data_IF_179346624122
#
_entry.id   IF_179346624122
#
_cell.length_a   1.000
_cell.length_b   1.000
_cell.length_c   1.000
_cell.angle_alpha   90.00
_cell.angle_beta   90.00
_cell.angle_gamma   90.00
#
_symmetry.space_group_name_H-M   'P 1'
#
loop_
_entity.id
_entity.type
_entity.pdbx_description
1 polymer ?
#
# COMPACT_ATOMS: atom_id res chain seq x y z
N UNK A 1 -4.02 26.92 -5.75
CA UNK A 1 -3.43 25.62 -4.86
C UNK A 1 -4.87 25.42 -4.66
N UNK A 2 -5.48 23.98 -4.21
CA UNK A 2 -6.14 23.28 -4.00
C UNK A 2 -5.54 23.35 -2.20
N UNK A 3 -6.46 23.52 -1.40
CA UNK A 3 -6.76 23.17 0.36
C UNK A 3 -7.25 21.65 0.70
N UNK A 4 -6.57 21.12 1.54
CA UNK A 4 -6.75 19.96 1.88
C UNK A 4 -7.86 20.15 2.58
N UNK A 5 -8.80 19.57 2.66
CA UNK A 5 -10.04 19.53 3.80
C UNK A 5 -10.01 18.13 4.56
N UNK A 6 -9.64 17.95 5.80
CA UNK A 6 -9.50 17.07 6.77
C UNK A 6 -11.17 16.47 7.21
N UNK A 7 -11.33 14.49 6.47
CA UNK A 7 -12.89 14.51 6.80
C UNK A 7 -12.28 13.08 7.88
N UNK A 8 -13.87 12.43 8.07
CA UNK A 8 -13.39 11.05 8.54
C UNK A 8 -14.02 10.22 8.34
N UNK A 9 -13.89 8.80 7.78
CA UNK A 9 -14.91 7.94 7.64
C UNK A 9 -14.96 7.09 9.13
N UNK A 10 -16.34 7.03 9.92
CA UNK A 10 -16.64 6.52 10.90
C UNK A 10 -17.19 4.91 10.80
N UNK A 11 -16.51 4.05 11.74
CA UNK A 11 -16.92 3.12 11.55
C UNK A 11 -17.22 2.83 13.35
N UNK A 12 -18.80 1.92 13.54
CA UNK A 12 -19.09 1.66 14.79
C UNK A 12 -18.91 0.52 14.97
N UNK A 13 -18.34 0.16 16.11
CA UNK A 13 -17.54 -0.95 16.88
C UNK A 13 -18.53 -1.82 17.19
N UNK A 14 -17.93 -3.23 17.49
CA UNK A 14 -18.66 -4.05 18.12
C UNK A 14 -19.72 -4.24 19.93
N UNK A 15 -18.70 -3.26 20.55
CA UNK A 15 -18.56 -2.93 21.28
C UNK A 15 -19.76 -1.23 21.83
N UNK A 16 -20.08 -1.03 20.55
CA UNK A 16 -20.80 0.43 20.41
C UNK A 16 -19.87 1.26 20.32
N UNK A 17 -18.81 0.96 20.37
CA UNK A 17 -17.90 2.23 20.36
C UNK A 17 -17.80 3.25 19.25
N UNK A 18 -17.15 4.47 18.56
CA UNK A 18 -16.76 4.54 17.46
C UNK A 18 -15.36 5.11 17.32
N UNK A 19 -14.99 4.75 16.31
CA UNK A 19 -13.62 4.92 15.45
C UNK A 19 -13.68 6.14 14.29
N UNK A 20 -13.05 7.06 14.49
CA UNK A 20 -12.96 8.33 13.46
C UNK A 20 -11.69 7.61 12.86
N UNK A 21 -11.67 7.10 11.53
CA UNK A 21 -10.79 7.53 10.91
C UNK A 21 -10.19 8.27 9.88
N UNK A 22 -9.38 9.20 10.13
CA UNK A 22 -9.11 10.85 9.58
C UNK A 22 -8.70 10.54 7.50
N UNK A 23 -8.82 11.21 7.08
CA UNK A 23 -8.65 11.09 5.70
C UNK A 23 -8.64 12.89 5.16
N UNK A 24 -7.74 13.35 4.40
CA UNK A 24 -7.38 14.21 3.85
C UNK A 24 -7.92 14.46 2.41
N UNK A 25 -9.15 15.29 1.79
CA UNK A 25 -9.83 15.07 0.23
C UNK A 25 -9.09 16.11 -0.25
N UNK A 26 -8.44 16.45 -1.25
CA UNK A 26 -7.91 17.25 -2.25
C UNK A 26 -8.63 17.37 -3.42
N UNK A 27 -9.30 18.39 -3.65
CA UNK A 27 -9.36 18.47 -4.97
C UNK A 27 -9.37 19.96 -6.00
N UNK A 28 -9.35 19.46 -7.45
CA UNK A 28 -8.43 20.50 -8.30
C UNK A 28 -9.50 21.77 -8.21
N UNK A 29 -11.04 21.12 -8.37
CA UNK A 29 -12.15 21.62 -9.15
C UNK A 29 -11.95 21.15 -10.21
N UNK A 30 -11.24 19.91 -11.40
CA UNK A 30 -11.50 19.84 -12.37
C UNK A 30 -11.70 18.30 -13.13
N UNK A 31 -12.47 17.87 -13.80
CA UNK A 31 -12.03 16.10 -14.20
C UNK A 31 -11.07 16.27 -14.52
N UNK A 32 -10.98 14.38 -13.97
CA UNK A 32 -9.60 13.93 -13.95
C UNK A 32 -9.99 12.49 -12.72
N UNK A 33 -8.86 11.66 -12.67
CA UNK A 33 -9.04 10.66 -11.85
C UNK A 33 -9.54 10.74 -10.45
N UNK A 34 -9.65 9.91 -9.53
CA UNK A 34 -9.92 9.89 -8.35
C UNK A 34 -9.00 8.82 -7.36
N UNK A 35 -7.84 9.60 -7.17
CA UNK A 35 -6.53 8.86 -6.49
C UNK A 35 -6.89 8.69 -5.21
N UNK A 36 -7.03 7.00 -4.66
CA UNK A 36 -6.85 6.81 -2.87
C UNK A 36 -5.21 6.55 -2.87
N UNK A 37 -4.70 7.16 -2.06
CA UNK A 37 -3.94 6.77 -1.28
C UNK A 37 -3.72 6.20 0.32
N UNK A 38 -3.50 5.10 0.86
CA UNK A 38 -3.41 4.84 1.95
C UNK A 38 -2.19 3.96 2.31
N UNK A 39 -2.33 3.65 3.85
CA UNK A 39 -1.32 3.30 4.44
C UNK A 39 -2.19 2.85 5.59
N UNK A 40 -0.83 2.23 6.68
CA UNK A 40 -1.05 1.24 7.77
C UNK A 40 -2.56 0.89 7.63
N UNK A 41 -2.96 -0.18 6.81
CA UNK A 41 -3.65 -1.37 7.01
C UNK A 41 -3.21 -2.61 8.50
N UNK A 42 -1.91 -2.61 8.42
CA UNK A 42 -1.41 -3.34 9.41
C UNK A 42 -0.69 -1.50 10.68
N UNK A 43 -1.30 -1.93 11.35
CA UNK A 43 -0.87 -0.50 12.86
C UNK A 43 0.44 -0.76 13.10
N UNK A 44 1.28 -1.79 12.32
CA UNK A 44 3.21 -1.54 12.97
C UNK A 44 3.00 -1.05 11.32
N UNK A 45 2.69 -0.90 10.08
CA UNK A 45 3.20 -0.10 9.00
C UNK A 45 3.63 1.35 8.95
N UNK A 46 3.95 2.05 9.25
CA UNK A 46 3.89 3.20 10.08
C UNK A 46 4.58 4.35 8.84
N UNK A 47 5.78 3.63 7.39
CA UNK A 47 6.67 4.79 6.90
C UNK A 47 5.37 5.10 5.76
N UNK A 48 4.22 4.31 4.95
CA UNK A 48 3.23 4.91 4.46
C UNK A 48 2.88 6.32 4.81
N UNK A 49 2.44 6.37 6.31
CA UNK A 49 1.76 7.67 6.83
C UNK A 49 2.62 8.69 6.33
N UNK A 50 4.23 8.99 6.68
CA UNK A 50 4.58 9.92 6.80
C UNK A 50 4.81 10.12 4.44
N UNK A 51 5.08 9.52 3.97
CA UNK A 51 4.84 9.04 2.65
C UNK A 51 3.56 10.25 2.28
N UNK A 52 2.25 9.43 2.76
CA UNK A 52 0.99 10.33 2.50
C UNK A 52 1.43 11.41 3.31
N UNK A 53 1.80 11.96 4.28
CA UNK A 53 1.53 13.47 4.81
C UNK A 53 2.48 14.75 3.88
N UNK A 54 3.44 13.62 3.15
CA UNK A 54 4.35 14.76 2.51
C UNK A 54 3.51 14.80 1.02
N UNK A 55 3.10 13.61 0.70
CA UNK A 55 2.13 13.72 -0.80
C UNK A 55 0.85 14.76 -0.84
N UNK A 56 0.32 14.86 0.53
CA UNK A 56 -0.39 15.92 0.92
C UNK A 56 0.18 17.31 0.61
N UNK A 57 1.35 17.98 1.05
CA UNK A 57 1.80 18.56 0.71
C UNK A 57 2.25 19.13 -0.59
N UNK A 58 2.41 18.14 -1.44
CA UNK A 58 2.77 18.25 -2.71
C UNK A 58 1.40 18.31 -3.53
N UNK A 59 0.14 17.58 -3.20
CA UNK A 59 -0.69 17.97 -3.96
C UNK A 59 -2.01 19.20 -3.90
N UNK A 60 -1.09 19.76 -2.56
CA UNK A 60 -1.98 21.32 -2.16
C UNK A 60 -1.37 22.07 -3.39
N UNK A 61 0.01 22.04 -3.43
CA UNK A 61 0.85 23.23 -4.41
C UNK A 61 0.94 22.49 -6.12
N UNK A 62 0.41 21.15 -6.62
CA UNK A 62 0.25 21.32 -7.56
C UNK A 62 -0.71 20.12 -8.30
N UNK A 63 -1.98 19.79 -7.39
CA UNK A 63 -2.95 19.29 -8.29
C UNK A 63 -3.72 20.18 -9.28
N UNK A 64 -3.59 19.86 -10.73
CA UNK A 64 -4.12 20.40 -11.81
C UNK A 64 -5.47 20.12 -12.36
N UNK A 65 -6.03 18.33 -12.08
CA UNK A 65 -6.97 18.04 -12.40
C UNK A 65 -7.32 16.68 -11.48
N UNK A 66 -8.42 16.50 -11.65
CA UNK A 66 -9.13 15.69 -10.26
C UNK A 66 -8.94 15.65 -8.99
N UNK A 67 -9.12 14.60 -8.16
CA UNK A 67 -9.32 14.43 -6.54
C UNK A 67 -8.49 13.43 -6.03
N UNK A 68 -7.74 13.96 -5.32
CA UNK A 68 -6.66 12.82 -4.12
C UNK A 68 -7.84 12.81 -2.70
N UNK A 69 -7.54 11.46 -2.54
CA UNK A 69 -7.97 10.75 -1.06
C UNK A 69 -6.90 10.49 -0.38
N UNK A 70 -6.25 10.45 0.78
CA UNK A 70 -5.01 10.39 1.37
C UNK A 70 -5.85 10.07 2.57
N UNK A 71 -5.55 8.25 3.29
CA UNK A 71 -6.04 7.91 4.65
C UNK A 71 -4.57 7.45 4.99
N UNK A 72 -3.72 7.97 5.83
CA UNK A 72 -2.76 8.31 6.27
C UNK A 72 -2.88 6.52 7.74
N UNK A 73 -4.24 6.69 8.24
CA UNK A 73 -4.08 5.48 9.45
C UNK A 73 -5.21 4.36 9.06
N UNK A 74 -5.38 3.73 7.64
CA UNK A 74 -6.15 2.92 7.73
C UNK A 74 -6.99 2.12 8.69
N UNK A 75 -6.39 1.38 9.56
CA UNK A 75 -6.42 0.83 10.80
C UNK A 75 -6.37 1.75 11.94
N UNK A 76 -6.70 2.73 12.09
CA UNK A 76 -6.40 3.82 13.31
C UNK A 76 -6.59 3.01 14.92
N UNK A 77 -6.75 1.87 14.89
CA UNK A 77 -6.74 1.32 16.54
C UNK A 77 -5.99 0.46 16.66
N UNK A 78 -5.68 -0.35 15.28
CA UNK A 78 -4.27 -1.58 15.06
C UNK A 78 -2.59 -0.54 15.18
N UNK A 79 -3.21 0.36 14.48
CA UNK A 79 -1.82 1.45 14.91
C UNK A 79 -1.90 1.95 16.28
N UNK A 80 -2.91 2.41 16.91
CA UNK A 80 -2.59 2.95 18.31
C UNK A 80 -2.34 1.82 19.45
N UNK A 81 -2.51 0.89 19.40
CA UNK A 81 -2.09 -0.69 20.10
C UNK A 81 -0.53 -0.90 19.48
N UNK A 82 -0.13 -0.31 18.11
CA UNK A 82 1.00 -0.42 17.60
C UNK A 82 1.60 -2.60 17.43
N UNK A 83 0.24 -2.62 16.51
CA UNK A 83 0.28 -4.27 16.50
C UNK A 83 -0.37 -3.92 14.55
N UNK A 84 0.01 -5.82 14.24
CA UNK A 84 -0.85 -5.85 12.83
C UNK A 84 -2.33 -5.43 12.82
N UNK A 85 -2.86 -6.19 13.50
CA UNK A 85 -4.69 -6.56 13.61
C UNK A 85 -5.04 -5.95 14.89
N UNK A 86 -6.00 -5.18 14.93
CA UNK A 86 -7.03 -4.65 15.76
C UNK A 86 -7.10 -5.82 17.48
N UNK A 87 -7.35 -7.44 17.05
CA UNK A 87 -7.45 -8.55 17.94
C UNK A 87 -6.65 -9.14 18.44
N UNK A 88 -5.68 -8.58 17.89
CA UNK A 88 -4.07 -9.38 18.22
C UNK A 88 -3.76 -9.00 19.75
N UNK A 89 -3.12 -10.44 20.87
CA UNK A 89 -2.79 -10.09 21.94
C UNK A 89 -1.00 -9.33 21.37
N UNK A 90 -0.29 -9.59 22.47
CA UNK A 90 1.01 -8.64 22.60
C UNK A 90 1.57 -10.10 21.99
N UNK A 91 1.84 -11.42 22.19
CA UNK A 91 2.31 -12.36 22.14
C UNK A 91 1.71 -12.72 20.85
N UNK A 92 0.74 -12.54 19.98
CA UNK A 92 0.53 -12.55 18.77
C UNK A 92 1.10 -12.12 17.33
N UNK A 93 2.47 -12.53 17.31
CA UNK A 93 3.17 -11.78 15.76
C UNK A 93 2.24 -11.44 14.65
N UNK A 94 1.77 -12.10 13.94
CA UNK A 94 0.86 -12.18 12.72
C UNK A 94 -0.19 -13.22 12.55
N UNK A 95 -1.02 -12.89 12.94
CA UNK A 95 -1.76 -13.96 12.31
C UNK A 95 -3.34 -13.41 11.31
N UNK A 96 -3.34 -14.43 10.13
CA UNK A 96 -4.20 -13.68 8.85
C UNK A 96 -5.50 -14.37 9.10
N UNK A 97 -5.90 -15.33 10.44
CA UNK A 97 -6.73 -16.16 11.33
C UNK A 97 -7.93 -15.55 11.31
N UNK A 98 -8.82 -15.53 11.30
CA UNK A 98 -10.57 -15.45 11.31
C UNK A 98 -11.36 -13.91 11.40
N UNK A 99 -10.50 -13.33 10.15
CA UNK A 99 -11.21 -12.12 9.65
C UNK A 99 -10.59 -10.65 9.84
N UNK A 100 -8.86 -10.72 10.72
CA UNK A 100 -8.73 -9.99 11.77
C UNK A 100 -7.64 -9.09 10.58
N UNK A 101 -7.08 -9.71 9.57
CA UNK A 101 -6.30 -8.66 8.92
C UNK A 101 -7.19 -8.14 7.92
N UNK A 102 -6.82 -6.76 7.87
CA UNK A 102 -7.77 -4.98 7.65
C UNK A 102 -7.95 -5.80 5.56
N UNK A 103 -6.69 -6.01 4.89
CA UNK A 103 -6.12 -6.62 3.97
C UNK A 103 -6.82 -7.72 3.35
N UNK A 104 -8.00 -7.99 3.58
CA UNK A 104 -8.49 -9.42 3.46
C UNK A 104 -10.18 -9.34 4.04
N UNK A 105 -10.25 -7.88 4.09
CA UNK A 105 -11.80 -7.66 4.63
C UNK A 105 -12.59 -6.93 3.56
N UNK A 106 -12.17 -6.44 2.37
CA UNK A 106 -12.36 -5.66 1.60
C UNK A 106 -13.60 -6.06 0.98
N UNK A 107 -14.39 -5.18 0.52
CA UNK A 107 -15.12 -4.05 1.07
C UNK A 107 -15.45 -3.67 2.22
N UNK A 108 -15.31 -4.76 3.27
CA UNK A 108 -15.90 -4.62 4.44
C UNK A 108 -17.67 -5.22 4.60
N UNK A 109 -17.52 -5.28 5.94
CA UNK A 109 -19.51 -5.16 6.15
C UNK A 109 -19.57 -4.24 7.71
N UNK A 110 -21.12 -3.63 7.02
CA UNK A 110 -21.84 -2.84 8.14
C UNK A 110 -21.65 -3.46 9.24
N UNK A 111 -22.07 -4.76 9.24
CA UNK A 111 -22.12 -5.70 10.93
C UNK A 111 -21.57 -7.04 11.01
N UNK A 112 -20.29 -6.51 10.13
CA UNK A 112 -18.98 -7.79 10.47
C UNK A 112 -18.43 -7.26 11.61
N UNK A 113 -17.48 -8.38 12.08
CA UNK A 113 -16.39 -7.94 13.07
C UNK A 113 -15.65 -6.62 12.98
N UNK A 114 -14.84 -5.75 14.06
CA UNK A 114 -14.09 -4.41 14.00
C UNK A 114 -13.41 -4.26 12.72
N UNK A 115 -12.82 -5.00 12.08
CA UNK A 115 -12.05 -4.48 11.10
C UNK A 115 -13.35 -4.59 9.81
N UNK A 116 -13.99 -5.61 9.17
CA UNK A 116 -14.75 -5.60 8.52
C UNK A 116 -15.31 -4.49 8.42
N UNK A 117 -15.88 -3.57 9.52
CA UNK A 117 -16.72 -2.65 9.98
C UNK A 117 -16.00 -1.02 9.83
N UNK A 118 -14.55 -1.48 9.72
CA UNK A 118 -13.05 -0.29 9.24
C UNK A 118 -13.12 -0.37 7.55
N UNK A 119 -12.84 -1.66 7.21
CA UNK A 119 -12.70 -1.80 5.59
C UNK A 119 -13.91 -1.03 5.09
N UNK A 120 -15.61 -1.11 5.53
CA UNK A 120 -16.53 -0.89 5.48
C UNK A 120 -17.21 0.54 4.92
N UNK A 121 -16.42 1.18 6.44
CA UNK A 121 -16.66 2.73 6.44
C UNK A 121 -15.48 3.31 5.80
N UNK A 122 -14.60 2.64 5.51
CA UNK A 122 -13.26 3.25 4.29
C UNK A 122 -13.91 3.11 3.12
N UNK A 123 -14.65 1.96 2.84
CA UNK A 123 -15.19 1.95 1.67
C UNK A 123 -16.66 2.84 1.16
N UNK A 124 -16.98 2.81 2.04
CA UNK A 124 -18.69 4.08 1.57
C UNK A 124 -17.49 5.23 1.77
N UNK A 125 -16.88 5.53 2.37
CA UNK A 125 -16.24 7.14 2.60
C UNK A 125 -15.44 7.46 1.69
N UNK A 126 -14.80 6.67 0.95
CA UNK A 126 -13.78 7.11 -0.21
C UNK A 126 -13.85 5.74 -0.88
N UNK A 127 -13.19 4.13 -0.83
CA UNK A 127 -12.54 3.56 -1.80
C UNK A 127 -13.67 3.48 -3.22
N UNK A 128 -15.39 3.14 -2.82
CA UNK A 128 -15.82 3.29 -3.69
C UNK A 128 -16.06 4.11 -4.72
N UNK A 129 -15.87 5.43 -4.08
CA UNK A 129 -15.59 6.69 -5.19
C UNK A 129 -14.52 7.14 -6.00
N UNK A 130 -13.31 6.30 -5.40
CA UNK A 130 -12.27 6.47 -6.13
C UNK A 130 -12.24 5.11 -7.51
N UNK A 131 -11.29 6.16 -8.66
CA UNK A 131 -10.57 5.36 -9.54
C UNK A 131 -9.65 4.23 -9.88
N UNK A 132 -8.68 4.70 -8.58
CA UNK A 132 -6.95 4.82 -8.85
C UNK A 132 -6.85 4.39 -7.23
N UNK A 133 -5.91 3.34 -6.76
CA UNK A 133 -5.43 3.43 -5.45
C UNK A 133 -3.90 2.86 -5.49
N UNK A 134 -3.21 3.59 -4.51
CA UNK A 134 -2.00 2.70 -4.34
C UNK A 134 -1.76 2.83 -2.64
N UNK A 135 -1.67 1.48 -2.34
CA UNK A 135 -1.95 1.10 -1.20
C UNK A 135 -0.08 0.88 -0.41
N UNK A 136 0.14 1.47 0.66
CA UNK A 136 1.41 1.63 1.05
C UNK A 136 1.15 0.57 2.19
N UNK A 137 2.10 -0.78 2.41
CA UNK A 137 2.68 -1.49 3.08
C UNK A 137 3.87 -1.37 3.55
N UNK A 138 4.50 -2.26 4.68
CA UNK A 138 5.96 -2.71 4.76
C UNK A 138 5.98 -3.96 5.30
N UNK A 139 7.29 -4.34 4.24
CA UNK A 139 7.55 -5.92 4.64
C UNK A 139 7.97 -5.85 6.26
N UNK A 140 7.91 -6.97 6.90
CA UNK A 140 8.60 -7.74 8.15
C UNK A 140 9.82 -7.79 8.45
N UNK A 141 10.09 -8.56 7.21
CA UNK A 141 11.30 -9.25 7.40
C UNK A 141 12.61 -8.99 6.09
N UNK A 142 11.91 -7.89 4.88
CA UNK A 142 12.54 -7.56 4.33
C UNK A 142 13.25 -6.24 4.07
N UNK A 143 14.05 -6.01 3.81
CA UNK A 143 15.32 -5.09 3.38
C UNK A 143 15.35 -4.18 2.28
N UNK A 144 14.73 -4.43 1.22
CA UNK A 144 14.39 -3.89 -0.11
C UNK A 144 12.90 -3.73 -0.60
N UNK A 145 12.40 -2.44 -0.67
CA UNK A 145 11.31 -2.10 -1.30
C UNK A 145 11.24 -2.86 -2.26
N UNK A 146 9.49 -3.31 -2.52
CA UNK A 146 9.07 -3.95 -3.94
C UNK A 146 7.39 -3.36 -3.95
N UNK A 147 7.44 -3.43 -5.62
CA UNK A 147 5.82 -3.01 -5.88
C UNK A 147 5.48 -4.66 -5.96
N UNK A 148 4.27 -4.64 -5.74
CA UNK A 148 3.67 -5.77 -5.66
C UNK A 148 2.07 -6.02 -6.81
N UNK A 149 2.23 -6.06 -7.92
CA UNK A 149 1.28 -5.87 -9.35
C UNK A 149 0.62 -7.11 -10.17
N UNK A 150 -0.24 -6.94 -10.49
CA UNK A 150 -0.90 -7.81 -11.76
C UNK A 150 -0.09 -7.89 -13.19
N UNK A 151 0.29 -9.14 -13.18
CA UNK A 151 0.74 -9.06 -14.73
C UNK A 151 -0.31 -9.61 -16.04
N UNK A 152 -1.06 -8.77 -16.25
CA UNK A 152 -2.63 -8.62 -16.72
C UNK A 152 -2.16 -7.88 -18.33
N UNK A 153 -1.17 -6.94 -18.55
CA UNK A 153 -1.69 -5.60 -19.70
C UNK A 153 -2.55 -4.71 -19.35
N UNK A 154 -2.65 -4.62 -17.64
CA UNK A 154 -3.70 -3.46 -17.63
C UNK A 154 -2.81 -2.51 -16.65
N UNK A 155 -4.07 -1.64 -16.45
CA UNK A 155 -3.50 -0.32 -15.48
C UNK A 155 -2.58 -0.81 -14.52
N UNK A 156 -2.60 -2.02 -13.93
CA UNK A 156 -1.71 -2.43 -12.39
C UNK A 156 -0.40 -1.89 -12.90
N UNK A 157 -0.19 -3.29 -14.12
CA UNK A 157 0.80 -3.40 -15.20
C UNK A 157 1.81 -1.48 -14.99
N UNK A 158 0.73 -1.11 -15.95
CA UNK A 158 1.50 0.41 -15.87
C UNK A 158 1.66 1.07 -14.80
N UNK A 159 0.51 1.12 -13.73
CA UNK A 159 1.11 1.79 -12.47
C UNK A 159 2.62 1.17 -12.08
N UNK A 160 2.74 0.18 -11.75
CA UNK A 160 4.03 -0.41 -11.20
C UNK A 160 5.06 -0.13 -12.04
N UNK A 161 5.08 -0.30 -13.49
CA UNK A 161 5.93 0.29 -14.12
C UNK A 161 6.36 1.89 -13.92
N UNK A 162 5.67 2.81 -13.54
CA UNK A 162 6.10 4.01 -13.34
C UNK A 162 6.09 4.32 -11.64
N UNK A 163 5.97 3.62 -11.33
CA UNK A 163 5.99 3.42 -9.51
C UNK A 163 7.37 4.30 -8.79
N UNK A 164 8.65 4.18 -9.82
CA UNK A 164 10.07 4.15 -9.30
C UNK A 164 10.54 3.50 -8.01
N UNK A 165 9.81 2.36 -8.27
CA UNK A 165 10.42 1.30 -7.33
C UNK A 165 11.02 0.30 -7.96
N UNK A 166 12.57 0.14 -7.54
CA UNK A 166 13.59 -1.11 -8.38
C UNK A 166 13.00 -2.42 -8.86
N UNK A 167 12.29 -2.59 -7.71
CA UNK A 167 11.63 -4.43 -7.70
C UNK A 167 9.96 -4.34 -7.85
N UNK A 168 9.92 -4.97 -9.19
CA UNK A 168 8.59 -5.45 -8.88
C UNK A 168 7.95 -6.88 -9.10
N UNK A 169 7.16 -7.32 -8.10
CA UNK A 169 6.72 -8.56 -7.79
C UNK A 169 5.46 -9.03 -8.90
N UNK A 170 5.60 -9.76 -10.10
CA UNK A 170 4.23 -9.56 -10.78
C UNK A 170 3.41 -10.94 -10.17
N UNK A 171 2.11 -10.60 -9.75
CA UNK A 171 0.97 -11.45 -9.40
C UNK A 171 0.27 -11.71 -10.51
N UNK A 172 -0.30 -13.45 -10.53
CA UNK A 172 -1.07 -13.69 -11.85
C UNK A 172 -2.00 -13.06 -10.70
N UNK A 173 -3.58 -13.06 -11.71
CA UNK A 173 -4.62 -12.55 -11.08
C UNK A 173 -5.27 -14.03 -10.58
N UNK A 174 -6.20 -13.68 -9.76
CA UNK A 174 -6.44 -14.98 -8.69
C UNK A 174 -6.66 -15.93 -9.70
N UNK A 175 -7.03 -17.23 -9.44
CA UNK A 175 -7.94 -18.51 -10.43
C UNK A 175 -8.98 -19.12 -9.39
N UNK A 176 -9.52 -18.28 -8.13
CA UNK A 176 -10.00 -18.63 -7.22
C UNK A 176 -10.02 -17.60 -5.84
N UNK A 177 -11.15 -16.70 -5.52
CA UNK A 177 -11.77 -16.54 -4.46
C UNK A 177 -10.94 -15.90 -2.93
N UNK A 178 -9.79 -16.43 -2.91
CA UNK A 178 -9.30 -15.38 -1.42
C UNK A 178 -8.25 -14.44 -1.34
N UNK A 179 -8.10 -14.10 -2.83
CA UNK A 179 -7.34 -12.97 -2.63
C UNK A 179 -8.39 -11.78 -3.34
N UNK A 180 -9.91 -11.92 -3.57
CA UNK A 180 -10.91 -10.92 -3.92
C UNK A 180 -11.56 -10.22 -2.43
N UNK A 181 -10.37 -10.25 -1.34
CA UNK A 181 -10.97 -9.53 -0.19
C UNK A 181 -9.99 -8.41 -0.02
N UNK A 182 -8.54 -8.16 -0.95
CA UNK A 182 -7.91 -7.58 -1.08
C UNK A 182 -8.35 -6.21 -1.47
N UNK A 183 -7.50 -4.91 -0.67
CA UNK A 183 -8.39 -3.24 -1.71
C UNK A 183 -7.30 -3.54 -2.98
N UNK A 184 -6.62 -4.22 -3.36
CA UNK A 184 -5.75 -4.39 -4.53
C UNK A 184 -6.75 -5.32 -5.33
N UNK A 185 -7.42 -6.50 -5.16
CA UNK A 185 -8.47 -7.22 -5.64
C UNK A 185 -9.44 -6.21 -6.24
N UNK A 186 -10.15 -5.71 -4.97
CA UNK A 186 -11.40 -4.44 -5.32
C UNK A 186 -11.07 -3.88 -6.40
N UNK A 187 -10.14 -3.13 -6.53
CA UNK A 187 -10.16 -2.12 -7.68
C UNK A 187 -9.47 -2.97 -8.75
N UNK A 188 -8.26 -3.57 -9.12
CA UNK A 188 -8.12 -4.51 -10.09
C UNK A 188 -9.41 -5.17 -10.74
N UNK A 189 -10.22 -6.08 -10.22
CA UNK A 189 -11.09 -6.90 -10.54
C UNK A 189 -12.92 -5.78 -10.98
N UNK A 190 -12.53 -4.72 -10.51
CA UNK A 190 -13.33 -3.71 -10.99
C UNK A 190 -12.88 -3.08 -12.04
N UNK A 191 -11.71 -2.99 -12.38
CA UNK A 191 -10.98 -1.95 -13.98
C UNK A 191 -10.52 -0.75 -13.59
N UNK A 192 -10.19 -0.56 -12.30
CA UNK A 192 -9.91 0.45 -11.42
C UNK A 192 -8.49 0.40 -10.96
N UNK A 193 -7.68 0.08 -11.55
CA UNK A 193 -5.78 -0.13 -11.10
C UNK A 193 -5.41 0.16 -9.91
N UNK A 194 -5.14 -0.71 -9.20
CA UNK A 194 -4.37 -0.82 -7.70
C UNK A 194 -2.44 -1.36 -7.75
N UNK A 195 -1.83 -0.94 -6.99
CA UNK A 195 -0.52 -1.54 -6.76
C UNK A 195 -0.50 -1.12 -5.57
N UNK A 196 0.07 -2.22 -5.00
CA UNK A 196 0.71 -2.64 -3.30
C UNK A 196 2.37 -2.33 -3.31
N UNK A 197 2.61 -1.38 -2.30
CA UNK A 197 4.26 -1.28 -2.05
C UNK A 197 4.34 -1.29 -1.26
N UNK A 198 5.68 -2.39 -0.55
CA UNK A 198 6.40 -2.74 0.43
C UNK A 198 7.43 -2.18 0.88
N UNK A 199 7.27 -1.22 1.64
CA UNK A 199 8.29 -0.25 2.13
C UNK A 199 8.84 -1.31 2.97
N UNK A 200 10.28 -1.03 3.66
CA UNK A 200 10.81 -1.75 4.56
C UNK A 200 11.59 -1.17 5.49
N UNK A 201 12.03 -1.57 6.31
CA UNK A 201 10.92 -2.55 7.77
C UNK A 201 9.56 -1.46 7.89
N UNK A 202 9.18 -2.74 8.68
CA UNK A 202 8.07 -2.28 9.72
C UNK A 202 8.74 -1.75 10.88
N UNK A 203 8.07 -0.77 11.91
CA UNK A 203 7.98 -0.75 13.08
C UNK A 203 8.63 0.75 13.27
N UNK A 204 9.52 1.33 11.86
CA UNK A 204 10.28 2.32 12.08
C UNK A 204 9.96 3.56 10.93
N UNK A 205 9.73 4.81 10.59
CA UNK A 205 9.92 5.46 9.88
C UNK A 205 11.60 5.88 10.10
N UNK A 206 11.99 5.49 7.71
CA UNK A 206 13.29 5.87 7.12
C UNK A 206 12.88 6.72 6.14
N UNK A 207 13.82 7.35 6.18
CA UNK A 207 13.59 8.26 5.24
C UNK A 207 13.95 8.01 4.09
N UNK A 208 14.89 7.15 3.45
CA UNK A 208 14.83 6.66 1.96
C UNK A 208 13.43 5.85 1.58
N UNK A 209 12.89 5.39 2.68
CA UNK A 209 11.95 4.71 2.63
C UNK A 209 10.41 5.39 2.28
N UNK A 210 10.58 6.47 3.47
CA UNK A 210 9.37 7.82 2.97
C UNK A 210 9.58 8.43 1.79
N UNK A 211 10.78 8.62 1.18
CA UNK A 211 10.61 8.95 0.05
C UNK A 211 10.47 7.95 -1.33
N UNK A 212 10.51 6.83 -1.49
CA UNK A 212 9.94 5.97 -2.02
C UNK A 212 8.87 5.91 -2.23
N UNK A 213 7.86 5.71 -1.14
CA UNK A 213 6.67 6.12 -0.86
C UNK A 213 6.27 7.17 -1.90
N UNK A 214 6.67 8.51 -1.17
CA UNK A 214 6.51 9.58 -2.01
C UNK A 214 6.48 10.00 -3.28
N UNK A 215 8.03 9.19 -3.94
CA UNK A 215 8.26 9.12 -5.57
C UNK A 215 7.16 8.21 -5.73
N UNK A 216 6.56 7.16 -5.73
CA UNK A 216 5.71 6.19 -6.26
C UNK A 216 4.04 7.14 -6.14
N UNK A 217 3.89 7.81 -5.33
CA UNK A 217 2.43 8.72 -5.42
C UNK A 217 2.77 9.99 -6.43
N UNK A 218 4.10 10.21 -6.57
CA UNK A 218 3.82 11.58 -7.27
C UNK A 218 4.09 11.20 -8.66
N UNK A 219 4.95 10.28 -8.91
CA UNK A 219 4.64 9.47 -10.69
C UNK A 219 3.33 8.97 -10.95
N UNK A 220 2.62 8.37 -9.88
CA UNK A 220 1.35 7.46 -9.94
C UNK A 220 -0.15 9.24 -10.37
N UNK A 221 0.66 10.04 -9.75
CA UNK A 221 -0.46 10.86 -10.07
C UNK A 221 -0.11 12.20 -11.33
N UNK A 222 1.06 11.88 -11.76
CA UNK A 222 1.78 12.65 -13.07
C UNK A 222 1.48 11.73 -14.17
N UNK A 223 0.79 9.96 -14.17
CA UNK A 223 0.78 9.27 -14.77
C UNK A 223 -0.68 9.40 -15.09
N UNK A 224 -1.38 9.80 -14.25
CA UNK A 224 -2.62 10.06 -14.44
C UNK A 224 -3.52 11.84 -14.77
N UNK A 225 -1.88 12.51 -15.36
CA UNK A 225 -2.64 14.01 -15.22
C UNK A 225 -3.27 14.40 -14.18
N UNK A 226 -2.90 14.45 -13.22
CA UNK A 226 -3.16 14.50 -11.91
C UNK A 226 -2.82 15.98 -11.27
N UNK A 227 -1.26 15.74 -11.65
CA UNK A 227 0.41 16.68 -11.54
C UNK A 227 0.95 16.73 -13.00
N UNK A 228 1.65 18.20 -12.78
CA UNK A 228 2.50 17.92 -13.89
C UNK A 228 3.99 17.63 -13.73
N UNK A 229 4.51 17.91 -14.87
CA UNK A 229 6.15 17.25 -14.91
C UNK A 229 6.36 15.84 -14.91
N UNK A 230 7.40 15.75 -15.69
CA UNK A 230 8.13 14.39 -15.66
C UNK A 230 8.30 13.46 -15.12
N UNK A 231 8.16 12.22 -15.54
CA UNK A 231 7.99 10.97 -14.48
C UNK A 231 9.22 10.31 -14.21
N UNK A 232 9.52 10.28 -12.78
CA UNK A 232 11.07 10.40 -12.11
C UNK A 232 10.88 8.47 -12.68
N UNK A 233 12.31 8.04 -13.66
CA UNK A 233 12.14 6.81 -14.48
C UNK A 233 13.32 6.54 -13.40
N UNK A 234 12.68 4.40 -13.13
CA UNK A 234 14.16 4.20 -12.32
C UNK A 234 13.97 2.84 -13.28
N UNK A 235 14.96 2.00 -13.77
CA UNK A 235 15.06 1.28 -14.77
C UNK A 235 14.96 -0.02 -13.88
N UNK A 236 13.39 -0.88 -13.83
CA UNK A 236 12.92 -1.81 -13.26
C UNK A 236 13.87 -2.89 -13.00
N UNK A 237 14.01 -3.68 -11.94
CA UNK A 237 14.67 -5.10 -12.28
C UNK A 237 14.01 -6.19 -11.63
N UNK A 238 13.28 -6.91 -12.80
CA UNK A 238 12.14 -7.62 -13.11
C UNK A 238 12.71 -8.94 -12.46
N UNK A 239 11.80 -9.47 -11.32
CA UNK A 239 12.06 -11.25 -11.49
C UNK A 239 10.49 -11.64 -11.54
N UNK A 240 10.49 -12.57 -12.54
CA UNK A 240 9.39 -13.26 -13.01
C UNK A 240 8.58 -13.84 -11.81
N UNK A 241 7.50 -14.54 -11.73
CA UNK A 241 7.14 -15.08 -10.80
C UNK A 241 7.58 -16.37 -10.51
N UNK A 242 8.10 -16.32 -9.63
CA UNK A 242 8.91 -17.66 -8.72
C UNK A 242 9.32 -16.90 -7.49
N UNK A 243 9.39 -17.80 -6.44
CA UNK A 243 9.17 -17.75 -5.05
C UNK A 243 11.01 -16.85 -4.36
N UNK A 244 11.08 -15.54 -4.25
CA UNK A 244 11.94 -14.99 -4.00
C UNK A 244 12.27 -15.50 -3.01
N UNK A 245 13.18 -16.81 -2.90
CA UNK A 245 14.00 -17.30 -1.87
C UNK A 245 15.05 -16.22 -1.20
N UNK A 246 14.76 -15.56 -0.20
CA UNK A 246 16.24 -14.95 0.29
C UNK A 246 17.21 -16.19 1.40
N UNK A 247 18.46 -16.72 0.52
CA UNK A 247 19.17 -17.00 1.17
C UNK A 247 19.29 -16.43 2.47
N UNK A 248 19.08 -17.11 3.54
CA UNK A 248 19.45 -16.27 4.90
C UNK A 248 21.16 -16.20 4.65
N UNK A 249 21.20 -14.81 5.18
CA UNK A 249 22.37 -14.74 5.36
C UNK A 249 22.89 -15.69 6.83
N UNK A 250 23.05 -16.78 6.98
CA UNK A 250 23.54 -17.35 8.52
C UNK A 250 24.72 -16.32 9.14
N UNK A 251 24.23 -15.89 10.18
CA UNK A 251 24.93 -15.27 10.94
C UNK A 251 26.03 -16.09 11.42
N UNK A 252 27.46 -15.51 11.11
CA UNK A 252 28.37 -16.64 11.64
C UNK A 252 29.03 -15.26 12.36
N UNK A 253 28.84 -15.06 13.77
CA UNK A 253 29.58 -14.81 15.14
C UNK A 253 31.11 -14.42 14.40
N UNK A 254 31.53 -13.53 13.84
CA UNK A 254 32.60 -12.61 13.54
C UNK A 254 32.76 -11.65 13.68
N UNK A 255 33.14 -10.87 14.38
CA UNK A 255 33.61 -9.52 14.53
C UNK A 255 33.85 -8.87 13.37
N UNK A 256 33.90 -8.74 12.32
CA UNK A 256 34.02 -8.15 10.95
C UNK A 256 32.77 -7.44 10.13
N UNK A 257 32.84 -6.03 10.06
CA UNK A 257 31.92 -5.19 9.69
C UNK A 257 31.31 -6.02 7.98
N UNK A 258 29.95 -6.36 7.92
CA UNK A 258 29.74 -6.95 6.76
C UNK A 258 29.98 -5.93 5.10
N UNK A 259 31.19 -6.05 4.28
CA UNK A 259 30.78 -6.05 3.09
C UNK A 259 29.66 -6.35 2.00
N UNK A 260 28.97 -5.44 1.40
CA UNK A 260 27.73 -5.61 0.56
C UNK A 260 27.81 -7.10 0.07
N UNK A 261 26.24 -7.58 0.49
CA UNK A 261 25.44 -9.00 -0.06
C UNK A 261 25.63 -8.40 -1.60
N UNK A 262 26.10 -8.78 -2.76
CA UNK A 262 26.17 -8.72 -4.20
C UNK A 262 25.16 -10.10 -4.40
N UNK A 263 23.92 -10.00 -4.92
CA UNK A 263 22.63 -10.09 -5.78
C UNK A 263 23.62 -10.88 -6.94
N UNK A 264 22.93 -12.53 -7.10
CA UNK A 264 23.08 -13.74 -8.04
C UNK A 264 21.69 -13.84 -8.72
N UNK A 265 21.60 -13.66 -10.09
CA UNK A 265 20.50 -14.19 -10.28
C UNK A 265 20.78 -16.12 -10.57
N UNK A 266 20.08 -16.89 -10.40
CA UNK A 266 20.02 -18.04 -10.55
C UNK A 266 19.76 -18.68 -11.84
N UNK A 267 20.80 -18.66 -12.88
CA UNK A 267 20.81 -19.19 -14.26
C UNK A 267 21.10 -21.26 -13.88
N UNK A 268 20.01 -21.35 -14.17
CA UNK A 268 20.28 -22.77 -14.11
C UNK A 268 18.66 -23.07 -15.42
N UNK A 269 18.64 -23.77 -16.56
CA UNK A 269 17.60 -24.15 -17.33
C UNK A 269 16.84 -25.31 -17.01
N UNK A 270 16.03 -25.73 -16.56
CA UNK A 270 14.80 -26.88 -16.47
C UNK A 270 15.22 -27.92 -17.67
N UNK A 271 16.06 -28.70 -17.39
CA UNK A 271 15.71 -30.31 -18.66
C UNK A 271 14.76 -30.30 -18.43
N UNK A 272 13.61 -30.72 -20.18
CA UNK A 272 13.02 -31.12 -20.52
C UNK A 272 12.58 -32.41 -19.49
#
# INVERSE_FOLDING_TARGET
MSEATLDHAVAALTDGSKVRIPFWHIDSGRPGEKFMVLAAQHGNEVQGCEAIRRFKEVCERELVAGSVHLVPFANLPAVRHRRSHISLGPEQPYGDDEGHNMNRTWPGKAHGNDTERLSYALNEAVARHCTRCLDLHSWSRFTATATLARLDGGLSEQMARVAGIRFIQWRKPPTGSNDGTTIGALFNDSGRGSITIELAPQWVIRENEVSLGLRAATNLAKLFGMIGGEIEQIDPTWSSAGRMTMRRCASTNSRRPARGCSWRPDSRPRST
#
